data_IF_107191332322
#
_entry.id   IF_107191332322
#
_cell.length_a   1.000
_cell.length_b   1.000
_cell.length_c   1.000
_cell.angle_alpha   90.00
_cell.angle_beta   90.00
_cell.angle_gamma   90.00
#
_symmetry.space_group_name_H-M   'P 1'
#
loop_
_entity.id
_entity.type
_entity.pdbx_description
1 polymer ?
#
# COMPACT_ATOMS: atom_id res chain seq x y z
N UNK A 1 71.37 -21.14 -3.90
CA UNK A 1 70.17 -20.64 -3.13
C UNK A 1 70.72 -19.67 -2.16
N UNK A 2 70.70 -18.15 -1.99
CA UNK A 2 71.46 -17.58 -0.93
C UNK A 2 70.47 -17.83 -0.24
N UNK A 3 70.69 -18.58 1.44
CA UNK A 3 69.49 -18.56 2.28
C UNK A 3 68.71 -17.37 2.78
N UNK A 4 69.04 -16.00 2.74
CA UNK A 4 68.83 -14.72 2.57
C UNK A 4 67.18 -14.45 1.65
N UNK A 5 67.57 -15.12 0.42
CA UNK A 5 67.21 -15.65 -0.60
C UNK A 5 65.46 -16.35 -0.31
N UNK A 6 66.00 -17.49 0.10
CA UNK A 6 65.12 -18.33 0.50
C UNK A 6 64.04 -17.73 1.32
N UNK A 7 64.54 -17.20 2.75
CA UNK A 7 63.76 -16.69 3.29
C UNK A 7 62.83 -15.77 2.59
N UNK A 8 63.50 -14.86 2.22
CA UNK A 8 62.71 -13.73 1.76
C UNK A 8 61.18 -14.08 0.42
N UNK A 9 61.92 -15.18 -0.20
CA UNK A 9 60.47 -16.16 -0.69
C UNK A 9 59.59 -16.21 -0.12
N UNK A 10 60.22 -17.57 1.20
CA UNK A 10 59.01 -18.03 1.88
C UNK A 10 57.94 -16.98 2.31
N UNK A 11 58.91 -15.78 3.00
CA UNK A 11 58.15 -14.70 3.84
C UNK A 11 57.02 -13.94 2.68
N UNK A 12 57.71 -13.17 1.23
CA UNK A 12 56.45 -13.58 0.08
C UNK A 12 55.27 -14.12 0.09
N UNK A 13 55.41 -15.56 -0.23
CA UNK A 13 54.87 -16.87 -0.43
C UNK A 13 53.83 -16.47 0.84
N UNK A 14 54.04 -16.78 1.90
CA UNK A 14 53.18 -16.44 3.24
C UNK A 14 52.53 -15.58 3.20
N UNK A 15 52.96 -14.28 3.25
CA UNK A 15 52.36 -12.67 3.16
C UNK A 15 51.06 -12.92 1.63
N UNK A 16 51.15 -13.71 0.55
CA UNK A 16 50.59 -13.60 -0.53
C UNK A 16 49.19 -14.82 -0.56
N UNK A 17 49.97 -15.73 0.53
CA UNK A 17 48.76 -16.77 0.76
C UNK A 17 47.85 -16.44 2.06
N UNK A 18 48.36 -15.42 2.97
CA UNK A 18 47.25 -14.98 3.85
C UNK A 18 46.75 -13.58 3.29
N UNK A 19 46.79 -12.97 2.18
CA UNK A 19 46.51 -12.17 1.70
C UNK A 19 45.16 -12.45 0.77
N UNK A 20 45.21 -13.63 -0.16
CA UNK A 20 44.27 -14.32 -1.08
C UNK A 20 43.08 -14.91 0.33
N UNK A 21 43.79 -15.50 1.66
CA UNK A 21 42.94 -16.49 2.47
C UNK A 21 42.04 -15.53 2.86
N UNK A 22 42.56 -14.28 3.28
CA UNK A 22 41.73 -13.12 3.70
C UNK A 22 40.77 -12.28 3.33
N UNK A 23 41.21 -12.14 2.04
CA UNK A 23 40.01 -11.74 0.62
C UNK A 23 39.09 -12.75 0.49
N UNK A 24 39.47 -14.01 0.32
CA UNK A 24 38.22 -14.74 0.36
C UNK A 24 37.03 -15.25 1.73
N UNK A 25 38.26 -15.35 2.63
CA UNK A 25 37.18 -15.52 3.58
C UNK A 25 36.65 -13.77 3.80
N UNK A 26 37.13 -12.89 3.69
CA UNK A 26 35.92 -11.39 3.66
C UNK A 26 35.09 -11.07 2.95
N UNK A 27 35.12 -12.18 1.11
CA UNK A 27 34.34 -11.88 0.10
C UNK A 27 33.23 -13.06 0.84
N UNK A 28 33.50 -14.17 1.40
CA UNK A 28 32.37 -15.47 1.94
C UNK A 28 31.81 -14.55 2.77
N UNK A 29 32.14 -13.95 3.73
CA UNK A 29 31.35 -13.50 4.89
C UNK A 29 30.74 -11.98 4.59
N UNK A 30 30.95 -11.00 3.95
CA UNK A 30 30.50 -9.96 3.29
C UNK A 30 29.14 -10.16 1.98
N UNK A 31 29.79 -11.19 0.87
CA UNK A 31 29.43 -10.94 -0.07
C UNK A 31 28.78 -12.18 -0.45
N UNK A 32 28.31 -13.13 -0.13
CA UNK A 32 28.02 -14.49 -0.03
C UNK A 32 27.04 -14.87 0.55
N UNK A 33 25.77 -15.21 0.22
CA UNK A 33 24.35 -15.20 1.30
C UNK A 33 24.90 -16.86 1.70
N UNK A 34 26.02 -18.05 1.76
CA UNK A 34 26.08 -19.43 1.63
C UNK A 34 26.38 -18.99 2.54
N UNK A 35 26.98 -17.84 3.93
CA UNK A 35 27.81 -17.85 5.09
C UNK A 35 26.90 -17.96 6.22
N UNK A 36 25.60 -17.33 5.60
CA UNK A 36 24.39 -17.64 6.87
C UNK A 36 23.81 -18.74 6.84
N UNK A 37 23.86 -19.21 5.65
CA UNK A 37 22.88 -20.55 5.43
C UNK A 37 24.00 -21.59 6.31
N UNK A 38 25.27 -21.81 6.55
CA UNK A 38 25.67 -22.66 7.59
C UNK A 38 24.82 -22.77 8.69
N UNK A 39 24.60 -21.67 9.05
CA UNK A 39 23.18 -21.42 10.90
C UNK A 39 21.95 -22.26 10.49
N UNK A 40 22.23 -23.46 11.26
CA UNK A 40 20.94 -23.69 11.49
C UNK A 40 19.44 -23.01 11.01
N UNK A 41 19.67 -21.67 12.70
CA UNK A 41 18.63 -20.99 12.64
C UNK A 41 18.30 -20.09 11.58
N UNK A 42 18.90 -20.12 10.33
CA UNK A 42 18.89 -19.25 9.08
C UNK A 42 18.13 -19.91 8.38
N UNK A 43 17.83 -20.98 8.39
CA UNK A 43 17.10 -21.81 7.03
C UNK A 43 16.15 -21.54 6.77
N UNK A 44 14.81 -21.35 7.76
CA UNK A 44 13.44 -20.53 7.46
C UNK A 44 13.87 -19.00 6.58
N UNK A 45 14.77 -18.55 7.47
CA UNK A 45 15.54 -17.21 7.14
C UNK A 45 15.49 -17.36 5.23
N UNK A 46 16.80 -18.24 5.25
CA UNK A 46 17.26 -18.72 3.47
C UNK A 46 16.13 -18.95 2.78
N UNK A 47 14.87 -19.74 3.30
CA UNK A 47 14.07 -20.00 2.43
C UNK A 47 13.46 -18.63 2.00
N UNK A 48 12.42 -17.98 2.54
CA UNK A 48 12.02 -17.55 2.48
C UNK A 48 12.44 -15.71 1.71
N UNK A 49 13.57 -15.74 1.84
CA UNK A 49 14.56 -15.11 0.75
C UNK A 49 14.52 -15.06 -0.61
N UNK A 50 15.24 -16.74 -0.83
CA UNK A 50 15.33 -16.82 -1.94
C UNK A 50 14.03 -17.25 -3.21
N UNK A 51 13.12 -17.40 -2.44
CA UNK A 51 11.86 -17.02 -2.94
C UNK A 51 11.08 -15.82 -3.32
N UNK A 52 11.93 -14.58 -2.05
CA UNK A 52 11.56 -13.23 -2.36
C UNK A 52 11.81 -12.29 -3.69
N UNK A 53 11.14 -10.86 -3.69
CA UNK A 53 11.74 -10.25 -5.00
C UNK A 53 12.80 -9.90 -4.82
N UNK A 54 13.36 -9.83 -3.69
CA UNK A 54 15.03 -9.64 -3.34
C UNK A 54 16.29 -10.97 -3.13
N UNK A 55 15.48 -12.06 -3.60
CA UNK A 55 16.24 -13.01 -3.59
C UNK A 55 17.82 -13.33 -4.44
N UNK A 56 17.65 -12.08 -5.39
CA UNK A 56 19.06 -11.77 -6.02
C UNK A 56 19.53 -10.83 -5.38
N UNK A 57 19.64 -10.09 -4.17
CA UNK A 57 20.54 -9.82 -3.03
C UNK A 57 20.97 -10.23 -2.32
N UNK A 58 22.20 -9.98 -1.93
CA UNK A 58 23.06 -10.81 -0.69
C UNK A 58 22.24 -10.50 0.17
N UNK A 59 21.99 -10.80 1.29
CA UNK A 59 22.12 -11.30 2.58
C UNK A 59 22.56 -9.43 3.51
N UNK A 60 23.83 -9.78 3.22
CA UNK A 60 25.05 -8.52 4.43
C UNK A 60 24.44 -7.06 3.44
N UNK A 61 23.69 -6.53 2.22
CA UNK A 61 23.25 -5.95 1.98
C UNK A 61 22.02 -5.08 3.04
N UNK A 62 21.19 -5.97 3.35
CA UNK A 62 20.69 -5.26 4.84
C UNK A 62 20.90 -6.09 5.58
N UNK A 63 21.51 -7.21 6.26
CA UNK A 63 21.82 -7.53 7.21
C UNK A 63 23.01 -7.18 7.56
N UNK A 64 23.63 -5.85 8.17
CA UNK A 64 25.27 -5.68 7.73
C UNK A 64 25.27 -6.04 9.03
N UNK A 65 26.76 -6.66 9.42
CA UNK A 65 27.69 -7.42 10.29
C UNK A 65 28.89 -6.72 10.15
N UNK A 66 29.91 -6.24 11.10
CA UNK A 66 31.41 -5.87 11.17
C UNK A 66 31.93 -6.97 11.27
N UNK A 67 33.15 -7.35 10.93
CA UNK A 67 34.05 -8.32 11.26
C UNK A 67 34.24 -8.98 12.25
N UNK A 68 34.03 -8.25 13.36
CA UNK A 68 34.36 -8.71 14.67
C UNK A 68 32.92 -9.65 15.15
N UNK A 69 31.78 -8.82 15.01
CA UNK A 69 30.87 -9.38 15.02
C UNK A 69 30.45 -10.90 14.41
N UNK A 70 30.82 -11.13 13.15
CA UNK A 70 30.64 -11.77 12.24
C UNK A 70 31.78 -13.23 13.09
N UNK A 71 32.83 -12.84 13.35
CA UNK A 71 33.76 -13.72 14.34
C UNK A 71 33.21 -14.03 15.33
N UNK A 72 32.74 -13.14 16.21
CA UNK A 72 31.93 -13.48 17.43
C UNK A 72 30.77 -14.65 17.16
N UNK A 73 29.96 -14.79 16.21
CA UNK A 73 29.11 -15.72 15.62
C UNK A 73 29.40 -17.02 15.37
N UNK A 74 30.98 -16.99 14.48
CA UNK A 74 31.80 -18.20 14.27
C UNK A 74 32.29 -18.73 15.05
N UNK A 75 32.81 -18.16 16.01
CA UNK A 75 33.15 -19.09 17.78
C UNK A 75 31.91 -19.47 18.19
N UNK A 76 31.47 -18.88 18.57
CA UNK A 76 29.67 -19.40 19.22
C UNK A 76 29.12 -20.68 18.39
N UNK A 77 29.36 -20.69 17.17
CA UNK A 77 28.83 -21.57 16.35
C UNK A 77 29.68 -22.62 16.60
N UNK A 78 31.12 -22.59 16.48
CA UNK A 78 32.29 -23.33 17.18
C UNK A 78 32.26 -24.25 18.34
N UNK A 79 32.19 -23.47 19.02
CA UNK A 79 32.57 -23.49 20.56
C UNK A 79 30.97 -24.55 21.39
N UNK A 80 29.95 -24.73 20.55
CA UNK A 80 29.21 -24.97 21.04
C UNK A 80 28.69 -24.82 22.36
N UNK A 81 28.47 -23.50 22.92
CA UNK A 81 28.43 -23.22 23.90
C UNK A 81 27.27 -22.67 24.42
N UNK A 82 26.08 -22.82 26.25
CA UNK A 82 25.73 -22.58 26.51
C UNK A 82 25.46 -21.08 26.38
N UNK A 83 26.14 -20.19 25.69
CA UNK A 83 26.08 -18.81 25.85
C UNK A 83 24.64 -18.40 25.68
N UNK A 84 23.92 -18.05 26.38
CA UNK A 84 22.24 -17.34 26.20
C UNK A 84 22.67 -16.26 25.26
N UNK A 85 22.41 -16.57 24.16
CA UNK A 85 23.00 -15.69 22.68
C UNK A 85 21.14 -15.40 22.23
N UNK A 86 20.40 -14.91 23.16
CA UNK A 86 19.40 -13.83 21.88
C UNK A 86 20.36 -13.10 21.33
N UNK A 87 20.98 -13.69 20.39
CA UNK A 87 21.68 -13.10 19.33
C UNK A 87 20.90 -12.32 18.45
N UNK A 88 20.29 -11.51 18.33
CA UNK A 88 19.69 -10.81 16.92
C UNK A 88 21.04 -9.97 16.16
N UNK A 89 21.63 -10.53 15.43
CA UNK A 89 23.23 -10.65 14.79
C UNK A 89 22.33 -10.09 13.54
N UNK A 90 23.10 -9.49 12.50
CA UNK A 90 22.66 -8.37 11.89
C UNK A 90 21.64 -7.59 11.56
N UNK A 91 21.31 -7.03 12.72
CA UNK A 91 20.16 -5.94 13.13
C UNK A 91 20.40 -4.60 13.18
N UNK A 92 21.49 -4.12 11.73
CA UNK A 92 22.15 -3.06 11.81
C UNK A 92 20.73 -2.69 11.01
N UNK A 93 20.00 -2.15 11.29
CA UNK A 93 18.31 -1.43 10.77
C UNK A 93 17.77 -1.58 9.46
N UNK A 94 17.47 -3.07 8.51
CA UNK A 94 17.38 -3.39 7.32
C UNK A 94 16.97 -2.23 6.81
N UNK A 95 16.20 -1.25 7.09
CA UNK A 95 15.51 -0.05 6.72
C UNK A 95 16.34 0.97 6.05
N UNK A 96 17.39 1.01 6.82
CA UNK A 96 18.13 1.99 5.58
C UNK A 96 18.92 1.74 4.82
N UNK A 97 19.22 0.33 4.77
CA UNK A 97 19.36 -1.16 3.28
C UNK A 97 18.25 -0.49 2.31
N UNK A 98 17.48 -0.37 2.43
CA UNK A 98 16.10 0.03 1.66
C UNK A 98 16.44 1.42 0.73
N UNK A 99 16.88 2.08 1.85
CA UNK A 99 17.03 3.57 1.06
C UNK A 99 18.23 3.35 0.06
N UNK A 100 19.15 2.74 0.66
CA UNK A 100 19.77 2.66 -0.35
C UNK A 100 20.09 2.26 -2.20
N UNK A 101 19.44 1.67 -2.16
CA UNK A 101 18.77 1.29 -3.37
C UNK A 101 17.68 2.25 -3.81
N UNK A 102 16.38 2.01 -2.93
CA UNK A 102 15.09 2.52 -3.44
C UNK A 102 15.04 3.82 -3.57
N UNK A 103 16.14 4.58 -3.69
CA UNK A 103 15.95 6.12 -3.28
C UNK A 103 16.67 6.65 -4.83
N UNK A 104 17.66 5.47 -5.59
CA UNK A 104 18.62 6.26 -6.86
C UNK A 104 17.77 6.14 -8.29
N UNK A 105 16.57 6.60 -7.77
CA UNK A 105 15.01 6.07 -9.05
C UNK A 105 14.96 6.83 -9.93
N UNK A 106 15.98 7.23 -11.02
CA UNK A 106 15.86 7.60 -12.67
C UNK A 106 15.90 6.12 -13.43
N UNK A 107 16.38 5.35 -12.97
CA UNK A 107 16.58 4.24 -14.19
C UNK A 107 15.92 3.00 -14.54
N UNK A 108 15.12 2.64 -13.78
CA UNK A 108 13.95 1.68 -13.43
C UNK A 108 12.87 1.73 -13.83
N UNK A 109 12.44 2.48 -14.14
CA UNK A 109 10.81 2.79 -14.72
C UNK A 109 9.39 2.28 -13.93
N UNK A 110 9.72 1.85 -12.52
CA UNK A 110 8.95 2.04 -11.33
C UNK A 110 8.48 2.95 -10.49
N UNK A 111 6.92 3.10 -10.30
CA UNK A 111 6.92 4.66 -9.84
C UNK A 111 7.50 4.60 -8.09
N UNK A 112 8.14 5.90 -7.65
CA UNK A 112 9.46 5.41 -6.87
C UNK A 112 8.96 5.77 -5.61
N UNK A 113 9.53 5.57 -4.39
CA UNK A 113 9.28 6.16 -3.05
C UNK A 113 9.03 7.40 -3.43
N UNK A 114 9.94 8.10 -3.98
CA UNK A 114 10.10 9.20 -3.96
C UNK A 114 8.95 9.57 -4.81
N UNK A 115 8.65 9.69 -5.82
CA UNK A 115 7.56 10.51 -6.53
C UNK A 115 5.99 9.75 -6.66
N UNK A 116 6.13 9.25 -5.29
CA UNK A 116 4.79 8.22 -4.52
C UNK A 116 4.22 9.29 -4.03
N UNK A 117 3.28 9.95 -3.48
CA UNK A 117 2.47 10.83 -3.08
C UNK A 117 2.78 10.22 -1.46
N UNK A 118 2.01 8.70 -1.41
CA UNK A 118 2.06 7.98 0.03
C UNK A 118 3.51 7.86 0.67
N UNK A 119 4.60 8.01 0.05
CA UNK A 119 5.47 7.88 0.40
C UNK A 119 5.97 9.05 1.18
N UNK A 120 6.05 10.00 -0.19
CA UNK A 120 6.37 11.79 0.63
C UNK A 120 5.98 11.84 1.37
N UNK A 121 4.41 11.55 1.62
CA UNK A 121 3.39 12.35 3.06
C UNK A 121 4.37 11.46 4.34
N UNK A 122 4.67 10.29 4.20
CA UNK A 122 4.70 9.71 5.72
C UNK A 122 5.93 9.37 6.17
N UNK A 123 6.98 8.59 5.27
CA UNK A 123 8.29 8.40 4.79
C UNK A 123 9.18 9.58 5.11
N UNK A 124 8.89 10.82 4.38
CA UNK A 124 9.81 11.74 4.66
C UNK A 124 9.00 12.82 5.01
N UNK A 125 7.60 13.17 5.09
CA UNK A 125 7.52 14.59 5.85
C UNK A 125 6.86 14.08 7.06
N UNK A 126 6.64 12.63 7.51
CA UNK A 126 6.22 12.76 8.82
C UNK A 126 7.42 11.39 9.59
N UNK A 127 8.56 11.26 8.61
CA UNK A 127 10.14 10.65 9.11
C UNK A 127 9.46 9.34 10.03
N UNK A 128 8.33 8.69 9.35
CA UNK A 128 8.11 7.10 9.30
C UNK A 128 9.16 6.33 8.79
N UNK A 129 9.20 5.40 9.60
CA UNK A 129 10.51 3.97 9.14
C UNK A 129 9.30 3.33 8.48
N UNK A 130 10.14 2.89 7.36
CA UNK A 130 9.35 1.07 6.19
C UNK A 130 9.46 0.35 7.25
N UNK A 131 9.56 -0.07 8.08
CA UNK A 131 9.13 -1.04 9.64
C UNK A 131 7.72 -0.90 10.01
N UNK A 132 7.44 0.65 10.20
CA UNK A 132 6.06 1.00 10.46
C UNK A 132 4.70 0.53 9.66
N UNK A 133 5.02 0.42 8.48
CA UNK A 133 3.87 0.14 7.62
C UNK A 133 4.33 -1.57 6.55
N UNK A 134 5.72 -1.73 6.59
CA UNK A 134 6.35 -2.50 5.74
C UNK A 134 6.24 -4.14 7.13
N UNK A 135 5.59 -5.06 6.68
CA UNK A 135 6.06 -5.99 7.53
C UNK A 135 7.19 -6.88 7.27
N UNK A 136 8.64 -7.24 8.10
CA UNK A 136 9.60 -7.90 8.09
C UNK A 136 9.38 -9.71 8.02
N UNK A 137 7.83 -9.82 8.28
CA UNK A 137 8.10 -11.68 8.47
C UNK A 137 8.77 -12.15 7.33
N UNK A 138 10.03 -12.83 7.32
CA UNK A 138 10.42 -13.85 6.64
C UNK A 138 10.66 -13.09 5.43
N UNK A 139 11.49 -11.76 5.00
CA UNK A 139 11.58 -11.31 4.00
C UNK A 139 10.38 -11.31 2.81
N UNK A 140 9.21 -11.17 3.66
CA UNK A 140 8.44 -10.88 2.55
C UNK A 140 7.93 -9.21 2.99
N UNK A 141 7.74 -8.26 2.26
CA UNK A 141 7.76 -6.99 2.53
C UNK A 141 6.41 -6.07 2.20
N UNK A 142 5.21 -6.98 2.78
CA UNK A 142 3.63 -6.89 2.44
C UNK A 142 3.49 -5.70 3.48
N UNK A 143 2.55 -4.83 3.28
CA UNK A 143 2.17 -3.81 4.20
C UNK A 143 0.62 -4.55 4.91
N UNK A 144 0.72 -4.87 5.77
CA UNK A 144 -0.52 -5.37 6.62
C UNK A 144 -1.33 -3.87 6.72
N UNK A 145 -2.86 -4.48 5.94
CA UNK A 145 -3.64 -3.24 5.96
C UNK A 145 -4.35 -2.55 7.58
N UNK A 146 -4.27 -3.21 8.34
CA UNK A 146 -4.46 -3.13 9.86
C UNK A 146 -3.46 -1.73 10.44
N UNK A 147 -2.32 -1.84 9.41
CA UNK A 147 -1.31 -0.57 9.85
C UNK A 147 -2.08 0.68 9.92
N UNK A 148 -2.71 0.58 8.98
CA UNK A 148 -3.22 1.97 8.46
C UNK A 148 -4.11 2.71 9.74
N UNK A 149 -4.90 1.55 10.33
CA UNK A 149 -5.87 2.24 11.08
C UNK A 149 -5.00 2.18 12.80
N UNK A 150 -3.94 1.88 12.61
CA UNK A 150 -2.84 2.59 13.82
C UNK A 150 -3.17 4.10 14.16
N UNK A 151 -2.84 4.57 13.32
CA UNK A 151 -2.88 6.30 12.69
C UNK A 151 -4.25 6.96 12.32
N UNK A 152 -4.73 6.27 11.50
CA UNK A 152 -6.23 6.65 10.75
C UNK A 152 -7.62 5.79 11.53
N UNK A 153 -7.80 5.85 12.99
CA UNK A 153 -8.65 4.94 14.01
C UNK A 153 -9.90 5.57 13.30
N UNK A 154 -9.95 6.84 13.24
CA UNK A 154 -11.83 6.73 12.42
C UNK A 154 -11.86 6.54 11.14
N UNK A 155 -10.70 5.91 10.20
CA UNK A 155 -10.65 5.53 8.98
C UNK A 155 -11.24 4.16 8.36
N UNK A 156 -12.74 3.77 8.73
CA UNK A 156 -13.01 2.42 8.40
C UNK A 156 -13.69 2.80 6.97
N UNK A 157 -13.47 1.36 5.82
CA UNK A 157 -14.52 1.30 5.08
C UNK A 157 -15.84 0.98 5.23
N UNK A 158 -16.59 1.64 5.20
CA UNK A 158 -17.99 1.56 4.98
C UNK A 158 -18.69 1.73 3.63
N UNK A 159 -19.60 0.90 3.29
CA UNK A 159 -20.69 0.78 1.97
C UNK A 159 -20.85 -0.67 1.59
N UNK A 160 -22.63 -0.29 1.13
CA UNK A 160 -23.19 -1.46 0.44
C UNK A 160 -22.18 -2.26 -0.47
N UNK A 161 -21.57 -3.17 -0.59
CA UNK A 161 -20.82 -3.86 -1.44
C UNK A 161 -18.95 -3.16 -1.09
N UNK A 162 -19.13 -2.56 -0.30
CA UNK A 162 -17.76 -2.73 0.20
C UNK A 162 -16.95 -2.87 1.44
N UNK A 163 -17.85 -3.90 1.90
CA UNK A 163 -17.48 -5.22 3.06
C UNK A 163 -16.41 -6.13 2.61
N UNK A 164 -15.65 -5.74 3.35
CA UNK A 164 -14.37 -6.88 3.00
C UNK A 164 -13.21 -6.06 2.36
N UNK A 165 -13.42 -4.66 1.46
CA UNK A 165 -12.16 -3.91 1.21
C UNK A 165 -11.22 -3.26 1.94
N UNK A 166 -10.17 -3.35 1.75
CA UNK A 166 -9.25 -2.71 2.45
C UNK A 166 -8.95 -1.07 1.86
N UNK A 167 -8.15 -0.64 2.71
CA UNK A 167 -7.57 1.12 2.30
C UNK A 167 -6.25 1.28 1.04
N UNK A 168 -6.10 0.44 0.72
CA UNK A 168 -4.53 0.04 -0.12
C UNK A 168 -6.43 -0.01 -1.65
N UNK A 169 -7.06 -0.98 -1.44
CA UNK A 169 -8.50 -0.87 -2.81
C UNK A 169 -8.63 0.21 -3.57
N UNK A 170 -8.51 1.18 -2.44
CA UNK A 170 -8.89 2.38 -2.96
C UNK A 170 -7.98 3.70 -2.82
N UNK A 171 -6.83 3.70 -2.21
CA UNK A 171 -5.55 4.54 -1.85
C UNK A 171 -4.47 3.26 -2.19
N UNK A 172 -4.03 4.29 -3.54
CA UNK A 172 -2.75 3.77 -4.82
C UNK A 172 -1.70 4.53 -3.81
N UNK A 173 -0.73 4.12 -2.92
CA UNK A 173 0.08 4.85 -1.89
C UNK A 173 1.08 4.78 -2.80
N UNK A 174 1.17 3.93 -4.29
CA UNK A 174 2.17 4.43 -5.43
C UNK A 174 2.05 5.47 -5.93
N UNK A 175 0.87 5.57 -6.00
CA UNK A 175 0.67 7.16 -7.21
C UNK A 175 1.21 8.16 -7.11
N UNK A 176 1.61 9.08 -7.71
CA UNK A 176 2.31 10.53 -7.95
C UNK A 176 1.21 11.67 -7.47
N UNK A 177 -0.21 11.44 -7.50
CA UNK A 177 -1.16 12.16 -7.24
C UNK A 177 -1.65 12.57 -5.80
N UNK A 178 -1.77 13.61 -5.61
CA UNK A 178 -1.92 14.19 -4.49
C UNK A 178 -3.48 13.74 -3.61
N UNK A 179 -4.56 13.37 -4.95
CA UNK A 179 -5.60 13.11 -4.99
C UNK A 179 -5.46 11.06 -4.06
N UNK A 180 -6.29 11.38 -2.73
CA UNK A 180 -6.10 10.36 -1.89
C UNK A 180 -6.93 9.35 -2.57
N UNK A 181 -7.51 9.41 -3.79
CA UNK A 181 -8.53 8.03 -4.76
C UNK A 181 -8.72 9.08 -5.74
N UNK A 182 -8.53 8.52 -7.00
CA UNK A 182 -8.45 9.14 -7.88
C UNK A 182 -10.07 8.49 -8.84
N UNK A 183 -10.79 9.28 -9.92
CA UNK A 183 -11.83 8.76 -10.20
C UNK A 183 -12.00 7.44 -10.88
N UNK A 184 -10.76 7.26 -11.84
CA UNK A 184 -10.35 5.80 -12.67
C UNK A 184 -10.53 5.15 -11.50
N UNK A 185 -9.68 5.00 -10.18
CA UNK A 185 -10.17 4.10 -9.46
C UNK A 185 -11.18 3.66 -8.82
N UNK A 186 -12.40 4.84 -9.06
CA UNK A 186 -13.92 4.49 -8.79
C UNK A 186 -14.63 3.51 -9.83
N UNK A 187 -14.38 3.77 -11.30
CA UNK A 187 -14.36 3.47 -12.26
C UNK A 187 -14.01 1.85 -12.36
N UNK A 188 -12.92 1.64 -12.03
CA UNK A 188 -12.57 -0.06 -11.89
C UNK A 188 -13.22 -0.95 -11.29
N UNK A 189 -14.14 -0.26 -10.60
CA UNK A 189 -14.86 -1.90 -10.14
C UNK A 189 -16.49 -1.03 -10.60
N UNK A 190 -16.93 0.64 -10.29
CA UNK A 190 -18.48 1.01 -10.68
C UNK A 190 -18.40 1.30 -12.17
N UNK A 191 -18.47 -0.11 -13.07
CA UNK A 191 -18.30 -0.05 -14.49
C UNK A 191 -19.76 1.00 -15.47
N UNK A 192 -20.22 0.47 -14.40
CA UNK A 192 -21.94 0.84 -15.29
C UNK A 192 -22.47 2.72 -14.87
N UNK A 193 -21.34 3.46 -14.22
CA UNK A 193 -21.88 4.67 -13.95
C UNK A 193 -22.10 5.39 -14.99
N UNK A 194 -22.73 6.54 -15.68
CA UNK A 194 -23.09 7.19 -16.83
C UNK A 194 -21.72 7.69 -17.23
N UNK A 195 -20.65 8.10 -18.03
CA UNK A 195 -19.71 8.67 -18.52
C UNK A 195 -20.69 9.93 -18.74
N UNK A 196 -21.76 9.93 -19.10
CA UNK A 196 -22.28 10.81 -20.48
C UNK A 196 -23.64 11.75 -19.14
N UNK A 197 -23.55 13.15 -19.23
CA UNK A 197 -25.04 13.89 -18.67
C UNK A 197 -24.62 15.31 -17.74
N UNK A 198 -25.21 15.66 -17.26
CA UNK A 198 -25.23 16.73 -16.66
C UNK A 198 -24.60 16.49 -15.47
N UNK A 199 -24.93 15.61 -15.07
CA UNK A 199 -24.48 15.18 -13.27
C UNK A 199 -23.04 14.13 -13.65
N UNK A 200 -22.36 13.85 -14.81
CA UNK A 200 -20.96 13.04 -15.10
C UNK A 200 -20.11 13.82 -14.82
N UNK A 201 -20.14 15.37 -14.80
CA UNK A 201 -19.34 16.13 -14.55
C UNK A 201 -18.48 16.55 -13.30
N UNK A 202 -19.95 15.80 -12.01
CA UNK A 202 -19.82 16.15 -10.98
C UNK A 202 -18.68 14.96 -10.57
N UNK A 203 -17.81 15.29 -9.28
CA UNK A 203 -17.10 14.67 -9.15
C UNK A 203 -17.66 13.24 -7.80
N UNK A 204 -17.05 12.64 -7.86
CA UNK A 204 -17.74 10.86 -7.12
C UNK A 204 -17.96 11.63 -5.49
N UNK A 205 -16.89 12.32 -5.17
CA UNK A 205 -16.98 12.44 -3.61
C UNK A 205 -17.72 13.74 -3.17
N UNK A 206 -18.07 14.79 -4.44
CA UNK A 206 -19.49 15.55 -3.55
C UNK A 206 -20.66 15.02 -3.31
N UNK A 207 -20.84 13.60 -3.56
CA UNK A 207 -22.11 13.43 -3.13
C UNK A 207 -21.42 11.67 -2.27
N UNK A 208 -20.49 10.73 -2.60
CA UNK A 208 -19.78 9.58 -1.87
C UNK A 208 -18.86 9.96 -0.59
N UNK A 209 -19.29 9.30 0.22
CA UNK A 209 -18.20 9.91 1.29
C UNK A 209 -17.94 8.16 1.75
N UNK A 210 -16.88 7.47 1.59
CA UNK A 210 -16.69 6.06 1.58
C UNK A 210 -16.41 5.90 3.14
N UNK A 211 -15.67 7.25 4.28
CA UNK A 211 -15.76 7.20 5.18
C UNK A 211 -16.46 7.64 6.24
N UNK A 212 -16.89 8.35 5.77
CA UNK A 212 -18.66 8.99 6.57
C UNK A 212 -19.60 8.57 6.98
N UNK A 213 -20.32 8.26 5.43
CA UNK A 213 -21.48 8.22 5.24
C UNK A 213 -22.09 6.75 4.43
N UNK A 214 -22.48 5.83 5.13
CA UNK A 214 -22.95 4.87 4.41
C UNK A 214 -24.16 4.41 3.00
N UNK A 215 -25.24 5.62 3.38
CA UNK A 215 -25.63 5.67 2.18
C UNK A 215 -26.39 7.25 2.91
N UNK A 216 -26.25 7.92 0.93
CA UNK A 216 -27.10 8.98 0.96
C UNK A 216 -28.51 9.23 0.93
N UNK A 217 -28.86 10.60 1.52
CA UNK A 217 -30.15 10.81 2.54
C UNK A 217 -30.62 11.78 1.27
N UNK A 218 -32.11 12.27 1.21
CA UNK A 218 -32.50 13.26 0.11
C UNK A 218 -31.74 14.22 0.70
N UNK A 219 -31.44 15.16 1.90
CA UNK A 219 -31.05 16.26 2.28
C UNK A 219 -29.48 16.45 1.72
N UNK A 220 -28.96 15.05 1.35
CA UNK A 220 -27.34 15.74 0.94
C UNK A 220 -27.56 15.98 -0.43
N UNK A 221 -28.86 15.49 -1.52
CA UNK A 221 -28.91 16.24 -2.66
C UNK A 221 -29.47 17.87 -2.49
N UNK A 222 -30.08 17.99 -1.88
CA UNK A 222 -30.85 19.44 -1.72
C UNK A 222 -30.11 20.54 -1.01
N UNK A 223 -29.04 19.89 -0.70
CA UNK A 223 -27.69 21.27 0.26
C UNK A 223 -27.20 22.42 -1.02
N UNK A 224 -26.00 20.87 -1.64
CA UNK A 224 -25.15 21.60 -2.46
C UNK A 224 -25.54 21.86 -4.40
N UNK A 225 -26.67 21.49 -4.42
CA UNK A 225 -26.71 21.58 -5.70
C UNK A 225 -28.10 21.60 -6.24
N UNK A 226 -29.67 21.11 -5.29
CA UNK A 226 -30.48 21.17 -5.67
C UNK A 226 -31.32 21.75 -5.00
N UNK A 227 -31.41 22.92 -4.70
CA UNK A 227 -31.93 24.21 -3.80
C UNK A 227 -33.83 24.30 -4.21
N UNK A 228 -34.10 23.72 -5.42
CA UNK A 228 -35.46 24.31 -5.84
C UNK A 228 -36.44 23.22 -5.57
N UNK A 229 -35.73 21.95 -6.01
CA UNK A 229 -36.56 20.72 -6.75
C UNK A 229 -37.81 20.30 -5.97
N UNK A 230 -37.86 20.96 -4.54
CA UNK A 230 -38.95 20.51 -3.78
C UNK A 230 -40.69 21.33 -4.06
N UNK A 231 -39.90 22.84 -4.61
CA UNK A 231 -41.01 23.57 -5.78
C UNK A 231 -41.00 23.50 -6.63
N UNK A 232 -40.60 22.22 -7.44
CA UNK A 232 -41.01 22.31 -8.59
C UNK A 232 -42.00 21.04 -9.10
N UNK A 233 -43.65 21.68 -9.99
CA UNK A 233 -43.99 20.94 -9.79
C UNK A 233 -44.83 20.01 -8.61
N UNK A 234 -44.87 18.61 -8.44
CA UNK A 234 -46.15 18.55 -7.41
C UNK A 234 -44.83 17.91 -6.24
N UNK A 235 -43.82 17.71 -6.43
CA UNK A 235 -42.45 17.35 -5.43
C UNK A 235 -42.68 17.39 -3.74
N UNK A 236 -43.08 18.93 -3.91
CA UNK A 236 -43.71 19.12 -2.30
C UNK A 236 -45.13 18.45 -2.19
N UNK A 237 -45.73 17.52 -2.99
CA UNK A 237 -46.88 17.36 -2.81
C UNK A 237 -46.15 15.72 -2.03
N UNK A 238 -45.94 15.11 -2.67
CA UNK A 238 -45.15 13.48 -2.81
C UNK A 238 -44.16 13.51 -1.38
N UNK A 239 -43.55 14.57 -1.15
CA UNK A 239 -42.90 14.43 0.14
C UNK A 239 -43.24 14.73 1.14
N UNK A 240 -44.58 15.61 1.32
CA UNK A 240 -45.44 16.07 2.27
C UNK A 240 -46.78 15.09 2.98
N UNK A 241 -47.18 14.46 1.56
CA UNK A 241 -48.34 13.93 1.74
C UNK A 241 -47.99 12.37 1.77
N UNK A 242 -46.93 11.51 1.39
CA UNK A 242 -46.66 10.35 1.19
C UNK A 242 -45.90 9.40 1.84
N UNK A 243 -44.79 10.60 2.75
CA UNK A 243 -43.63 10.16 3.29
C UNK A 243 -42.45 9.59 2.31
N UNK A 244 -43.04 9.68 1.15
CA UNK A 244 -41.82 9.95 0.06
C UNK A 244 -40.77 10.29 0.14
N UNK A 245 -39.84 9.73 -0.26
CA UNK A 245 -38.14 10.34 -0.32
C UNK A 245 -37.96 10.32 -1.23
N UNK A 246 -36.78 11.30 -2.11
CA UNK A 246 -36.44 11.44 -2.98
C UNK A 246 -35.40 9.93 -4.23
N UNK A 247 -35.21 9.65 -3.06
CA UNK A 247 -34.61 7.84 -3.76
C UNK A 247 -35.32 6.94 -3.87
N UNK A 248 -36.73 7.02 -3.91
CA UNK A 248 -37.61 6.18 -4.21
C UNK A 248 -38.09 6.21 -5.64
N UNK A 249 -37.89 7.24 -6.23
CA UNK A 249 -38.21 7.89 -7.54
C UNK A 249 -36.42 8.24 -8.45
N UNK A 250 -35.73 8.65 -7.99
CA UNK A 250 -34.49 8.97 -8.41
C UNK A 250 -33.61 7.93 -7.63
N UNK A 251 -33.17 7.16 -8.52
CA UNK A 251 -31.98 5.98 -8.55
C UNK A 251 -30.77 6.50 -8.97
N UNK A 252 -29.43 6.11 -7.39
CA UNK A 252 -28.26 6.96 -7.64
C UNK A 252 -27.45 6.64 -9.32
N UNK A 253 -27.40 7.27 -9.60
CA UNK A 253 -26.16 7.34 -11.06
C UNK A 253 -27.86 7.50 -12.31
N UNK A 254 -29.37 7.00 -11.97
CA UNK A 254 -29.99 7.70 -12.93
C UNK A 254 -30.95 8.61 -12.53
N UNK A 255 -30.05 9.79 -13.12
CA UNK A 255 -30.39 11.73 -12.35
C UNK A 255 -31.73 11.89 -13.25
N UNK A 256 -32.22 11.53 -14.36
CA UNK A 256 -33.67 11.61 -13.90
C UNK A 256 -34.61 10.65 -14.29
N UNK A 257 -35.61 11.01 -14.53
CA UNK A 257 -37.26 9.77 -14.48
C UNK A 257 -37.28 10.07 -15.75
N UNK A 258 -37.33 8.97 -16.65
CA UNK A 258 -38.28 9.31 -18.18
C UNK A 258 -39.59 8.95 -18.09
N UNK A 259 -40.00 9.00 -19.13
CA UNK A 259 -41.72 8.68 -19.24
C UNK A 259 -42.02 7.14 -18.82
N UNK A 260 -40.84 6.20 -19.58
CA UNK A 260 -40.44 4.85 -19.71
C UNK A 260 -39.88 4.31 -17.87
N UNK A 261 -39.51 5.21 -17.37
CA UNK A 261 -39.42 4.72 -15.68
C UNK A 261 -40.16 5.09 -14.95
N UNK A 262 -41.40 6.08 -15.50
CA UNK A 262 -42.56 6.27 -14.77
C UNK A 262 -43.81 5.48 -14.42
N UNK A 263 -43.82 5.02 -15.53
CA UNK A 263 -44.66 3.13 -15.63
C UNK A 263 -43.61 2.23 -14.58
N UNK A 264 -44.97 1.70 -13.90
CA UNK A 264 -44.50 0.93 -12.27
C UNK A 264 -43.64 1.38 -11.32
N UNK A 265 -43.35 3.24 -11.56
CA UNK A 265 -43.01 4.26 -10.33
C UNK A 265 -44.44 4.70 -9.73
N UNK A 266 -45.18 5.63 -10.48
CA UNK A 266 -45.76 6.55 -9.98
C UNK A 266 -47.53 5.72 -10.07
N UNK A 267 -47.98 4.90 -11.44
CA UNK A 267 -48.84 4.51 -11.39
C UNK A 267 -49.42 3.16 -9.86
N UNK A 268 -48.27 3.40 -9.32
CA UNK A 268 -48.50 2.58 -8.01
C UNK A 268 -49.10 2.69 -6.41
N UNK A 269 -49.26 4.42 -7.26
CA UNK A 269 -50.60 5.16 -6.15
C UNK A 269 -51.07 5.94 -7.06
N UNK A 270 -51.45 6.18 -8.15
CA UNK A 270 -52.12 6.60 -8.50
C UNK A 270 -52.19 6.57 -10.09
N UNK A 271 -52.91 6.82 -11.19
CA UNK A 271 -52.94 7.16 -12.45
C UNK A 271 -52.00 8.13 -13.26
N UNK A 272 -51.20 7.52 -14.53
CA UNK A 272 -49.70 8.21 -14.39
C UNK A 272 -50.33 9.78 -15.18
N UNK A 273 -50.11 11.24 -14.61
CA UNK A 273 -50.66 12.13 -15.59
C UNK A 273 -49.13 12.76 -16.25
N UNK A 274 -49.55 13.24 -17.33
CA UNK A 274 -48.66 13.87 -17.72
C UNK A 274 -48.11 14.96 -17.29
N UNK A 275 -46.19 15.04 -17.26
CA UNK A 275 -45.75 16.27 -16.26
C UNK A 275 -46.12 17.85 -17.19
N UNK A 276 -46.11 17.88 -18.19
CA UNK A 276 -46.79 19.13 -18.65
C UNK A 276 -47.84 19.67 -17.81
N UNK A 277 -48.67 18.49 -17.48
CA UNK A 277 -50.03 19.23 -16.69
C UNK A 277 -50.03 19.79 -15.35
N UNK A 278 -48.74 19.75 -14.87
CA UNK A 278 -48.51 20.16 -13.59
C UNK A 278 -47.16 21.00 -13.13
N UNK A 279 -46.23 21.18 -14.04
CA UNK A 279 -45.18 21.96 -13.84
C UNK A 279 -45.85 23.39 -14.37
N UNK A 280 -46.09 24.01 -13.22
CA UNK A 280 -46.61 25.60 -13.40
C UNK A 280 -45.48 26.20 -12.48
#
# INVERSE_FOLDING_TARGET
MNLKGSILILLFLVCVIGLIGGYKYYTFTKEDPSYCSICHMMEEGYRSWRVSPHGQIVCQKCHTLDVLEANKLLIAYVMRDNVPLKQNHGRKNPWDGCIACHTQEAAQGSVTLRSSYGHARHVFMQNLRCKECHSGKTHSFEVDQKVCQKCHKDKLVHGMGMAGLYCLNCHNYGEASPMMVTEKRCFSCHTDVPRKGVMSRIKCYECHYPHGKLRMESNDCLRSCHGNETRVGQHGLHLKRTSLVCMDCHKPHKWRIGKADAVGLCDRCHPLRDPASFIY
#
